data_IF_081471312527
#
_entry.id   IF_081471312527
#
_cell.length_a   1.000
_cell.length_b   1.000
_cell.length_c   1.000
_cell.angle_alpha   90.00
_cell.angle_beta   90.00
_cell.angle_gamma   90.00
#
_symmetry.space_group_name_H-M   'P 1'
#
loop_
_entity.id
_entity.type
_entity.pdbx_description
1 polymer ?
#
# COMPACT_ATOMS: atom_id res chain seq x y z
N UNK A 1 -13.42 9.33 -42.38
CA UNK A 1 -12.67 8.12 -43.06
C UNK A 1 -13.29 6.60 -42.33
N UNK A 2 -14.60 6.63 -42.43
CA UNK A 2 -15.01 5.85 -41.68
C UNK A 2 -14.58 4.30 -42.28
N UNK A 3 -14.96 3.62 -41.74
CA UNK A 3 -14.82 2.08 -41.40
C UNK A 3 -13.07 1.41 -41.71
N UNK A 4 -12.26 2.43 -41.42
CA UNK A 4 -10.32 1.82 -41.61
C UNK A 4 -10.26 1.88 -39.73
N UNK A 5 -10.10 0.58 -39.26
CA UNK A 5 -9.08 0.88 -38.29
C UNK A 5 -7.58 1.35 -38.13
N UNK A 6 -7.38 2.41 -37.76
CA UNK A 6 -6.37 3.11 -37.26
C UNK A 6 -5.35 3.17 -36.10
N UNK A 7 -6.15 2.33 -34.91
CA UNK A 7 -5.45 2.23 -33.73
C UNK A 7 -6.58 1.15 -32.80
N UNK A 8 -5.75 0.59 -32.06
CA UNK A 8 -6.72 -0.84 -30.97
C UNK A 8 -5.73 -0.70 -30.28
N UNK A 9 -6.45 -0.13 -28.57
CA UNK A 9 -5.65 -0.55 -27.42
C UNK A 9 -6.75 -1.55 -26.80
N UNK A 10 -6.20 -2.54 -26.22
CA UNK A 10 -6.62 -3.34 -25.54
C UNK A 10 -6.58 -3.39 -23.53
N UNK A 11 -7.83 -3.18 -22.95
CA UNK A 11 -7.87 -3.31 -21.56
C UNK A 11 -8.33 -3.96 -21.00
N UNK A 12 -8.17 -4.06 -19.15
CA UNK A 12 -8.85 -4.88 -18.70
C UNK A 12 -9.50 -3.94 -17.68
N UNK A 13 -10.46 -5.08 -16.56
CA UNK A 13 -11.15 -4.52 -15.44
C UNK A 13 -11.20 -5.46 -14.48
N UNK A 14 -10.93 -5.74 -13.03
CA UNK A 14 -11.39 -6.59 -12.50
C UNK A 14 -12.57 -6.31 -11.41
N UNK A 15 -13.29 -7.55 -11.34
CA UNK A 15 -14.24 -7.09 -10.59
C UNK A 15 -14.34 -8.10 -8.86
N UNK A 16 -14.25 -7.30 -7.62
CA UNK A 16 -13.89 -7.78 -6.46
C UNK A 16 -14.40 -6.81 -5.18
N UNK A 17 -14.79 -7.51 -4.48
CA UNK A 17 -15.30 -6.65 -2.65
C UNK A 17 -14.01 -6.75 -1.67
N UNK A 18 -13.43 -5.86 -1.13
CA UNK A 18 -12.76 -6.02 -0.26
C UNK A 18 -13.47 -5.58 1.25
N UNK A 19 -13.34 -6.61 2.19
CA UNK A 19 -13.89 -5.95 3.89
C UNK A 19 -13.19 -5.97 5.00
N UNK A 20 -13.22 -5.65 5.86
CA UNK A 20 -12.97 -6.17 7.40
C UNK A 20 -14.14 -6.48 8.12
N UNK A 21 -14.30 -7.27 8.71
CA UNK A 21 -15.92 -8.10 9.26
C UNK A 21 -15.53 -8.87 10.10
N UNK A 22 -15.73 -8.72 11.75
CA UNK A 22 -16.06 -9.60 12.80
C UNK A 22 -16.76 -11.08 12.39
N UNK A 23 -16.23 -11.86 12.61
CA UNK A 23 -17.19 -13.48 12.84
C UNK A 23 -18.16 -13.12 13.94
N UNK A 24 -18.44 -14.68 14.04
CA UNK A 24 -19.44 -14.67 15.43
C UNK A 24 -18.89 -14.21 16.83
N UNK A 25 -17.69 -14.25 17.40
CA UNK A 25 -16.87 -14.28 18.28
C UNK A 25 -16.28 -12.83 18.34
N UNK A 26 -16.53 -12.26 17.38
CA UNK A 26 -15.67 -10.35 16.98
C UNK A 26 -14.53 -10.59 16.77
N UNK A 27 -13.97 -11.76 16.07
CA UNK A 27 -12.70 -11.43 15.74
C UNK A 27 -12.46 -11.12 14.10
N UNK A 28 -12.23 -9.94 14.08
CA UNK A 28 -12.07 -9.31 12.07
C UNK A 28 -11.49 -10.41 11.57
N UNK A 29 -11.76 -10.56 10.78
CA UNK A 29 -11.77 -11.57 9.19
C UNK A 29 -11.23 -10.14 7.69
N UNK A 30 -10.33 -10.45 7.08
CA UNK A 30 -10.32 -9.97 6.08
C UNK A 30 -11.67 -10.68 5.05
N UNK A 31 -11.91 -10.03 4.08
CA UNK A 31 -12.50 -10.62 3.09
C UNK A 31 -12.49 -10.51 2.12
N UNK A 32 -12.47 -11.22 1.29
CA UNK A 32 -12.48 -11.15 -0.64
C UNK A 32 -13.47 -11.89 -1.00
N UNK A 33 -14.20 -11.01 -1.85
CA UNK A 33 -15.65 -11.24 -2.47
C UNK A 33 -16.85 -11.98 -1.45
N UNK A 34 -16.73 -11.97 -0.61
CA UNK A 34 -17.46 -12.06 0.87
C UNK A 34 -17.04 -13.03 1.54
N UNK A 35 -16.12 -13.41 1.38
CA UNK A 35 -15.26 -14.84 2.03
C UNK A 35 -14.02 -14.53 2.61
N UNK A 36 -13.78 -15.21 3.68
CA UNK A 36 -12.92 -15.08 4.87
C UNK A 36 -11.51 -15.41 3.58
N UNK A 37 -10.67 -14.98 3.62
CA UNK A 37 -9.46 -15.15 2.71
C UNK A 37 -7.87 -14.32 4.20
N UNK A 38 -7.47 -15.68 4.02
CA UNK A 38 -6.26 -15.78 4.78
C UNK A 38 -5.16 -14.98 4.13
N UNK A 39 -4.42 -13.79 4.68
CA UNK A 39 -3.23 -13.57 3.39
C UNK A 39 -1.97 -13.43 3.95
N UNK A 40 -1.35 -14.97 3.35
CA UNK A 40 -0.12 -14.91 3.75
C UNK A 40 0.66 -14.40 2.77
N UNK A 41 1.66 -13.06 3.21
CA UNK A 41 2.03 -11.79 2.78
C UNK A 41 3.77 -12.22 2.98
N UNK A 42 4.23 -11.64 1.98
CA UNK A 42 6.18 -11.39 1.82
C UNK A 42 5.92 -9.45 2.08
N UNK A 43 6.57 -9.17 2.92
CA UNK A 43 6.95 -7.61 3.16
C UNK A 43 8.20 -7.34 1.29
N UNK A 44 7.83 -6.59 0.32
CA UNK A 44 7.95 -6.67 -0.95
C UNK A 44 9.26 -4.89 -1.00
N UNK A 45 10.29 -4.65 -0.74
CA UNK A 45 10.72 -3.73 -0.85
C UNK A 45 11.19 -2.94 -1.91
N UNK A 46 11.50 -4.22 -3.20
CA UNK A 46 11.29 -4.17 -4.55
C UNK A 46 12.87 -3.06 -4.71
N UNK A 47 14.09 -3.28 -4.21
CA UNK A 47 15.08 -2.75 -4.46
C UNK A 47 15.88 -4.31 -5.21
N UNK A 48 16.75 -3.90 -6.14
CA UNK A 48 17.93 -4.54 -7.27
C UNK A 48 19.66 -4.29 -7.29
N UNK A 49 19.82 -5.21 -6.72
CA UNK A 49 21.34 -4.71 -6.61
C UNK A 49 22.21 -4.00 -7.67
N UNK A 50 21.91 -3.72 -9.19
CA UNK A 50 22.23 -2.94 -10.26
C UNK A 50 21.27 -2.10 -10.54
N UNK A 51 20.19 -1.81 -9.92
CA UNK A 51 19.32 -1.25 -10.71
C UNK A 51 18.67 0.11 -9.10
N UNK A 52 18.92 -0.59 -7.96
CA UNK A 52 18.60 0.00 -6.70
C UNK A 52 17.02 0.22 -6.85
N UNK A 53 16.43 0.88 -6.86
CA UNK A 53 14.88 1.16 -7.46
C UNK A 53 14.06 0.57 -8.53
N UNK A 54 14.97 0.90 -9.68
CA UNK A 54 14.85 0.26 -10.89
C UNK A 54 15.26 -1.25 -11.44
N UNK A 55 13.70 -2.01 -11.56
CA UNK A 55 13.95 -3.51 -12.32
C UNK A 55 14.95 -3.88 -13.42
N UNK A 56 16.05 -4.60 -13.14
CA UNK A 56 16.85 -4.70 -14.37
C UNK A 56 16.13 -5.15 -15.51
N UNK A 57 15.06 -5.63 -15.74
CA UNK A 57 13.86 -6.16 -16.69
C UNK A 57 12.37 -6.46 -16.04
N UNK A 58 11.52 -6.39 -17.04
CA UNK A 58 10.27 -6.68 -17.17
C UNK A 58 10.29 -8.34 -16.33
N UNK A 59 10.70 -8.83 -16.98
CA UNK A 59 10.91 -10.29 -16.38
C UNK A 59 11.65 -10.88 -15.00
N UNK A 60 12.05 -9.61 -14.70
CA UNK A 60 12.45 -9.73 -13.14
C UNK A 60 11.61 -9.38 -12.59
N UNK A 61 10.44 -8.34 -13.08
CA UNK A 61 9.73 -7.78 -11.50
C UNK A 61 8.64 -8.97 -12.12
N UNK A 62 8.48 -9.82 -12.65
CA UNK A 62 6.96 -11.07 -12.93
C UNK A 62 7.87 -12.02 -12.48
N UNK A 63 8.82 -12.69 -12.50
CA UNK A 63 9.83 -13.41 -11.75
C UNK A 63 9.53 -13.25 -10.17
N UNK A 64 9.74 -12.22 -9.13
CA UNK A 64 9.83 -12.56 -8.01
C UNK A 64 8.09 -12.41 -7.42
N UNK A 65 6.96 -12.05 -8.51
CA UNK A 65 5.97 -12.30 -7.83
C UNK A 65 5.71 -14.32 -8.33
N UNK A 66 5.86 -14.81 -9.60
CA UNK A 66 5.95 -15.90 -9.39
C UNK A 66 6.55 -16.81 -8.52
N UNK A 67 7.44 -16.12 -7.98
CA UNK A 67 8.55 -17.17 -7.07
C UNK A 67 7.75 -17.15 -5.45
N UNK A 68 7.09 -15.95 -5.17
CA UNK A 68 6.38 -15.63 -4.12
C UNK A 68 5.06 -16.38 -4.08
N UNK A 69 4.31 -17.01 -5.42
CA UNK A 69 3.37 -17.38 -5.56
C UNK A 69 3.80 -18.41 -5.39
N UNK A 70 5.25 -19.43 -5.92
CA UNK A 70 5.27 -21.17 -5.92
C UNK A 70 6.06 -21.36 -4.67
N UNK A 71 6.33 -20.28 -3.42
CA UNK A 71 6.47 -20.60 -2.01
C UNK A 71 5.11 -20.39 -1.09
N UNK A 72 3.89 -20.14 -2.01
CA UNK A 72 2.65 -20.33 -2.03
C UNK A 72 1.69 -19.41 -0.88
N UNK A 73 2.64 -17.82 -1.11
CA UNK A 73 1.85 -16.73 -0.82
C UNK A 73 1.09 -16.18 -1.81
N UNK A 74 0.26 -15.38 -1.02
CA UNK A 74 -0.69 -14.98 -1.84
C UNK A 74 -0.71 -13.21 -1.52
N UNK A 75 -0.45 -12.30 -0.77
CA UNK A 75 0.14 -10.94 -1.15
C UNK A 75 1.63 -10.80 -1.03
N UNK A 76 1.64 -9.48 -1.55
CA UNK A 76 2.59 -8.94 -0.83
C UNK A 76 2.00 -7.42 -0.52
N UNK A 77 3.06 -7.05 0.15
CA UNK A 77 2.86 -5.69 0.86
C UNK A 77 4.52 -4.90 0.17
N UNK A 78 3.89 -4.34 -0.38
CA UNK A 78 5.08 -3.14 -1.13
C UNK A 78 5.08 -1.93 -0.22
N UNK A 79 6.42 -2.15 0.55
CA UNK A 79 6.86 -1.63 1.47
C UNK A 79 7.29 0.23 1.22
N UNK A 80 6.59 1.06 1.23
CA UNK A 80 7.50 2.97 1.40
C UNK A 80 7.65 2.67 -0.39
N UNK A 81 6.90 1.94 -1.40
CA UNK A 81 7.77 2.08 -2.67
C UNK A 81 6.07 2.11 -3.50
N UNK A 82 6.32 3.21 -4.70
CA UNK A 82 5.47 3.17 -5.88
C UNK A 82 5.81 2.14 -6.95
N UNK A 83 5.37 1.30 -7.57
CA UNK A 83 5.98 0.14 -8.40
C UNK A 83 5.48 0.97 -9.95
N UNK A 84 6.09 0.24 -10.95
CA UNK A 84 5.90 1.06 -12.61
C UNK A 84 4.42 0.08 -12.84
N UNK A 85 3.41 0.62 -13.46
CA UNK A 85 2.21 0.25 -13.60
C UNK A 85 2.12 -1.23 -14.03
N UNK A 86 3.42 -2.11 -15.11
CA UNK A 86 3.44 -3.15 -15.26
C UNK A 86 3.39 -4.15 -14.04
N UNK A 87 4.41 -3.60 -13.27
CA UNK A 87 4.27 -4.52 -11.82
C UNK A 87 3.15 -5.05 -11.43
N UNK A 88 1.77 -4.05 -11.00
CA UNK A 88 0.59 -4.02 -11.07
C UNK A 88 0.04 -4.96 -11.53
N UNK A 89 0.47 -5.03 -13.07
CA UNK A 89 -0.38 -5.57 -14.23
C UNK A 89 0.03 -6.98 -13.77
N UNK A 90 0.89 -7.28 -13.42
CA UNK A 90 1.64 -8.67 -13.27
C UNK A 90 0.79 -9.32 -12.26
N UNK A 91 0.57 -8.38 -10.78
CA UNK A 91 -0.02 -8.70 -9.98
C UNK A 91 -1.17 -9.06 -10.28
N UNK A 92 -2.11 -8.12 -10.87
CA UNK A 92 -3.43 -8.30 -11.37
C UNK A 92 -3.87 -9.92 -11.95
N UNK A 93 -2.79 -10.10 -12.85
CA UNK A 93 -2.70 -11.78 -13.98
C UNK A 93 -2.50 -12.89 -13.40
N UNK A 94 -1.32 -12.11 -12.29
CA UNK A 94 -1.44 -13.47 -11.27
C UNK A 94 -2.28 -13.65 -10.17
N UNK A 95 -2.93 -12.84 -9.75
CA UNK A 95 -4.08 -12.71 -8.67
C UNK A 95 -3.06 -12.78 -7.39
N UNK A 96 -1.87 -12.16 -7.36
CA UNK A 96 -1.19 -11.79 -6.25
C UNK A 96 -1.49 -10.55 -5.50
N UNK A 97 -2.55 -10.19 -4.49
CA UNK A 97 -2.87 -9.04 -3.79
C UNK A 97 -1.62 -8.43 -3.24
N UNK A 98 -2.21 -7.24 -3.34
CA UNK A 98 -1.16 -6.31 -2.54
C UNK A 98 -1.45 -5.13 -1.57
N UNK A 99 -0.63 -5.13 -0.68
CA UNK A 99 -0.86 -3.57 0.34
C UNK A 99 0.14 -2.83 -0.31
N UNK A 100 -0.18 -1.68 -0.28
CA UNK A 100 0.42 -0.61 -0.69
C UNK A 100 0.74 0.55 -0.11
N UNK A 101 1.97 0.52 0.30
CA UNK A 101 2.62 1.96 1.50
C UNK A 101 2.53 3.31 0.27
N UNK A 102 2.35 4.11 0.97
CA UNK A 102 2.88 5.60 0.70
C UNK A 102 4.08 5.78 0.95
N UNK A 103 5.12 6.11 0.09
CA UNK A 103 6.46 6.54 0.12
C UNK A 103 6.39 7.73 1.75
N UNK A 104 7.12 6.81 2.70
CA UNK A 104 7.25 7.96 4.25
C UNK A 104 8.68 8.67 3.54
N UNK A 105 8.27 10.13 3.69
CA UNK A 105 9.32 11.03 3.69
C UNK A 105 9.71 12.07 5.01
N UNK A 106 10.39 11.34 5.99
CA UNK A 106 10.84 12.17 6.77
C UNK A 106 12.06 12.13 7.58
N UNK A 107 13.01 12.55 8.73
CA UNK A 107 13.85 11.91 9.26
C UNK A 107 12.97 10.89 10.49
N UNK A 108 13.92 10.15 10.72
CA UNK A 108 13.94 9.06 11.94
C UNK A 108 13.53 9.98 13.02
N UNK A 109 12.41 9.38 13.87
CA UNK A 109 12.12 10.09 14.91
C UNK A 109 13.01 9.98 16.28
N UNK A 110 13.80 8.95 16.02
CA UNK A 110 14.72 7.57 17.22
C UNK A 110 14.13 6.58 17.84
N UNK A 111 14.27 5.92 18.22
CA UNK A 111 14.32 4.65 19.09
C UNK A 111 13.18 4.62 20.14
N UNK A 112 13.40 5.31 20.70
CA UNK A 112 12.52 5.56 21.78
C UNK A 112 10.83 6.00 20.85
N UNK A 113 10.70 6.66 20.27
CA UNK A 113 9.23 6.73 19.94
C UNK A 113 9.05 5.61 18.64
N UNK A 114 10.10 5.28 18.02
CA UNK A 114 9.83 4.19 16.30
C UNK A 114 9.77 2.78 16.72
N UNK A 115 10.41 2.56 17.66
CA UNK A 115 10.57 0.98 18.63
C UNK A 115 10.38 0.81 20.31
N UNK A 116 10.63 1.70 20.74
CA UNK A 116 10.55 1.20 22.33
C UNK A 116 9.08 1.40 22.84
N UNK A 117 8.27 1.95 22.53
CA UNK A 117 6.94 3.21 22.57
C UNK A 117 6.07 2.04 22.41
N UNK A 118 6.08 1.70 20.94
CA UNK A 118 4.86 1.00 20.07
C UNK A 118 5.07 -0.73 20.96
N UNK A 119 6.53 -1.07 20.90
CA UNK A 119 6.27 -2.67 21.33
C UNK A 119 6.14 -2.90 22.84
N UNK A 120 5.87 -1.60 23.63
CA UNK A 120 5.25 -1.36 25.32
C UNK A 120 4.26 -1.45 24.81
N UNK A 121 3.11 -1.16 24.09
CA UNK A 121 1.79 -0.76 23.85
C UNK A 121 1.40 0.51 24.20
N UNK A 122 2.38 1.76 24.47
CA UNK A 122 2.19 2.60 24.78
C UNK A 122 2.42 3.97 23.48
N UNK A 123 1.33 4.39 22.95
CA UNK A 123 1.22 5.67 22.18
C UNK A 123 1.23 6.55 22.10
N UNK A 124 1.86 8.03 21.21
CA UNK A 124 2.12 9.00 20.56
C UNK A 124 1.38 9.79 19.94
N UNK A 125 0.33 10.92 20.55
CA UNK A 125 -0.60 11.17 19.34
C UNK A 125 0.72 12.06 18.32
N UNK A 126 0.28 11.77 16.84
CA UNK A 126 1.01 11.78 16.01
C UNK A 126 0.52 13.65 15.78
N UNK A 127 -0.65 14.36 16.24
CA UNK A 127 -0.85 15.69 15.78
C UNK A 127 0.46 17.09 16.74
N UNK A 128 1.72 15.64 17.66
CA UNK A 128 2.92 16.07 17.73
C UNK A 128 3.44 16.53 16.78
N UNK A 129 3.93 17.22 16.05
CA UNK A 129 4.33 16.85 14.63
C UNK A 129 5.88 16.97 14.79
N UNK A 130 6.25 17.42 15.62
CA UNK A 130 7.69 17.77 15.99
C UNK A 130 8.19 16.33 16.20
N UNK A 131 8.03 15.54 17.16
CA UNK A 131 8.24 14.31 17.64
C UNK A 131 8.40 13.60 16.63
N UNK A 132 7.36 13.54 15.47
CA UNK A 132 7.63 12.94 14.37
C UNK A 132 8.27 13.31 12.99
N UNK A 133 8.88 14.42 13.24
CA UNK A 133 9.80 15.15 12.36
C UNK A 133 8.89 15.29 11.34
N UNK A 134 7.83 15.82 11.36
CA UNK A 134 6.74 16.41 10.49
C UNK A 134 6.47 18.34 10.71
N UNK A 135 7.18 18.59 12.00
CA UNK A 135 6.80 20.03 11.67
C UNK A 135 6.68 20.85 10.53
N UNK A 136 7.31 20.55 9.79
CA UNK A 136 7.51 21.44 8.28
C UNK A 136 5.93 21.12 7.30
N UNK A 137 5.00 22.36 7.39
CA UNK A 137 3.74 22.22 6.53
C UNK A 137 3.72 22.00 5.17
N UNK A 138 4.56 22.92 4.73
CA UNK A 138 4.93 22.46 3.24
C UNK A 138 4.82 20.75 3.33
N UNK A 139 6.07 20.38 3.68
CA UNK A 139 6.24 18.72 3.59
C UNK A 139 4.87 17.90 3.83
N UNK A 140 4.55 18.71 5.17
CA UNK A 140 2.73 17.62 4.90
C UNK A 140 1.72 17.93 3.72
N UNK A 141 2.27 18.93 3.14
CA UNK A 141 0.64 19.53 2.20
C UNK A 141 1.44 18.55 0.93
N UNK A 142 2.91 18.47 1.24
CA UNK A 142 2.83 17.74 -0.10
C UNK A 142 2.91 16.00 -0.44
N UNK A 143 2.92 15.85 1.29
CA UNK A 143 2.63 14.39 1.17
C UNK A 143 1.43 14.23 1.26
N UNK A 144 0.43 14.74 1.54
CA UNK A 144 -1.02 14.95 1.35
C UNK A 144 -1.27 14.71 0.22
N UNK A 145 -0.70 15.55 -1.16
CA UNK A 145 -0.84 15.68 -2.39
C UNK A 145 -0.39 14.14 -3.16
N UNK A 146 0.33 14.04 -2.63
CA UNK A 146 1.45 12.42 -3.56
C UNK A 146 0.67 11.49 -3.27
N UNK A 147 -0.31 11.93 -1.69
CA UNK A 147 -0.96 10.46 -1.65
C UNK A 147 -1.88 10.47 -2.39
N UNK A 148 -2.62 11.68 -2.26
CA UNK A 148 -3.70 11.35 -4.00
C UNK A 148 -3.44 10.90 -5.17
N UNK A 149 -2.16 11.43 -5.50
CA UNK A 149 -1.72 11.25 -6.77
C UNK A 149 -1.32 9.67 -6.73
N UNK A 150 -0.53 9.22 -6.13
CA UNK A 150 -1.28 7.73 -6.12
C UNK A 150 -2.11 7.02 -5.83
N UNK A 151 -3.10 7.37 -5.34
CA UNK A 151 -4.58 6.68 -4.92
C UNK A 151 -4.90 6.66 -6.68
N UNK A 152 -4.93 8.01 -6.71
CA UNK A 152 -5.56 8.48 -8.36
C UNK A 152 -4.82 7.25 -9.73
N UNK A 153 -3.51 7.08 -9.50
CA UNK A 153 -3.05 6.72 -10.52
C UNK A 153 -2.79 4.96 -10.29
N UNK A 154 -3.11 4.47 -9.15
CA UNK A 154 -3.14 3.06 -8.80
C UNK A 154 -4.80 2.58 -8.28
N UNK A 155 -5.39 3.70 -8.48
CA UNK A 155 -7.66 3.30 -8.49
C UNK A 155 -7.75 1.96 -8.88
N UNK A 156 -7.30 1.67 -10.43
CA UNK A 156 -7.51 0.88 -11.19
C UNK A 156 -6.84 -0.34 -11.02
N UNK A 157 -6.18 -0.52 -10.41
CA UNK A 157 -5.03 -1.88 -10.04
C UNK A 157 -5.88 -2.67 -9.22
N UNK A 158 -6.01 -4.01 -10.02
CA UNK A 158 -7.21 -4.81 -9.17
C UNK A 158 -6.96 -5.41 -7.66
N UNK A 159 -5.20 -5.52 -8.03
CA UNK A 159 -4.55 -6.48 -7.07
C UNK A 159 -4.52 -5.78 -5.67
N UNK A 160 -4.44 -4.36 -5.59
CA UNK A 160 -4.27 -3.23 -4.53
C UNK A 160 -5.88 -3.74 -3.89
N UNK A 161 -5.79 -3.91 -2.28
CA UNK A 161 -6.28 -4.87 -1.32
C UNK A 161 -6.47 -4.12 0.26
N UNK A 162 -5.58 -2.89 0.50
CA UNK A 162 -5.22 -2.54 0.89
C UNK A 162 -4.07 -0.88 1.21
N UNK A 163 -5.03 -0.06 1.60
CA UNK A 163 -3.53 1.24 1.19
C UNK A 163 -3.08 1.62 2.74
N UNK A 164 -1.89 2.12 2.49
CA UNK A 164 -1.10 2.01 4.10
C UNK A 164 -0.50 3.58 4.24
N UNK A 165 -1.00 4.20 4.20
CA UNK A 165 -0.47 5.98 4.47
C UNK A 165 0.95 5.83 5.28
N UNK A 166 1.15 4.93 6.54
CA UNK A 166 2.17 4.85 7.26
C UNK A 166 2.86 3.85 7.58
N UNK A 167 4.33 3.82 7.55
CA UNK A 167 4.79 2.74 8.15
C UNK A 167 5.51 2.86 9.62
N UNK A 168 5.06 2.41 10.49
CA UNK A 168 5.96 2.05 11.72
C UNK A 168 5.90 3.48 11.91
N UNK A 169 5.01 3.94 12.29
CA UNK A 169 5.28 5.87 12.98
C UNK A 169 6.86 6.75 11.88
N UNK A 170 7.12 6.29 11.20
CA UNK A 170 8.51 6.80 10.24
C UNK A 170 7.43 7.87 9.73
N UNK A 171 7.69 9.49 10.26
CA UNK A 171 7.26 10.53 9.27
C UNK A 171 5.33 10.29 9.51
N UNK A 172 4.86 9.83 10.63
CA UNK A 172 3.36 9.51 10.65
C UNK A 172 2.78 10.88 11.56
N UNK A 173 1.87 11.30 11.14
CA UNK A 173 1.48 12.76 11.35
C UNK A 173 -0.31 12.36 10.74
N UNK A 174 -0.72 13.05 11.61
CA UNK A 174 -2.41 13.23 11.83
C UNK A 174 -3.35 12.18 10.91
N UNK A 175 -3.16 10.30 11.29
CA UNK A 175 -3.36 9.24 10.36
C UNK A 175 -4.71 9.40 10.65
N UNK A 176 -5.29 9.21 11.10
CA UNK A 176 -6.57 9.92 11.02
C UNK A 176 -7.13 10.53 9.90
N UNK A 177 -6.60 11.92 9.83
CA UNK A 177 -7.17 12.70 8.67
C UNK A 177 -6.82 12.04 7.41
N UNK A 178 -5.40 11.41 6.89
CA UNK A 178 -5.24 10.44 6.40
C UNK A 178 -6.03 9.50 5.72
N UNK A 179 -6.28 8.54 6.87
CA UNK A 179 -7.51 7.53 6.36
C UNK A 179 -8.74 7.78 6.27
N UNK A 180 -9.16 9.32 6.37
CA UNK A 180 -10.60 9.67 6.16
C UNK A 180 -10.26 10.35 4.59
N UNK A 181 -9.17 10.89 4.59
CA UNK A 181 -9.15 11.12 3.01
C UNK A 181 -8.90 9.92 2.20
N UNK A 182 -8.35 8.76 2.30
CA UNK A 182 -8.36 7.86 1.75
C UNK A 182 -9.62 7.13 1.35
N UNK A 183 -10.07 7.19 2.49
CA UNK A 183 -11.70 6.29 2.13
C UNK A 183 -12.62 7.56 1.11
N UNK A 184 -12.30 8.85 1.01
CA UNK A 184 -13.39 9.71 0.48
C UNK A 184 -12.50 9.25 -0.95
N UNK A 185 -11.04 8.85 -1.29
CA UNK A 185 -11.13 8.75 -2.70
C UNK A 185 -11.17 7.37 -3.01
N UNK A 186 -11.17 6.75 -2.35
CA UNK A 186 -11.19 4.88 -2.42
C UNK A 186 -12.18 4.27 -1.16
N UNK A 187 -13.13 4.19 -1.31
CA UNK A 187 -14.20 3.79 -0.17
C UNK A 187 -14.15 2.25 -0.71
N UNK A 188 -13.55 1.88 -2.00
CA UNK A 188 -13.79 -0.16 -1.97
C UNK A 188 -12.54 -0.89 -1.41
N UNK A 189 -11.33 -0.09 -0.95
CA UNK A 189 -10.59 -0.90 0.33
C UNK A 189 -10.34 -0.70 1.32
N UNK A 190 -10.05 -1.30 2.71
CA UNK A 190 -9.13 -1.22 3.57
C UNK A 190 -8.31 -0.14 3.66
N UNK A 191 -8.00 0.53 5.06
CA UNK A 191 -6.96 1.17 5.18
C UNK A 191 -6.24 0.57 6.32
N UNK A 192 -4.87 0.55 6.51
CA UNK A 192 -4.21 0.32 7.67
C UNK A 192 -3.19 1.56 7.93
N UNK A 193 -3.59 1.93 8.62
CA UNK A 193 -3.46 3.65 8.91
C UNK A 193 -1.59 4.03 9.39
N UNK A 194 -1.23 3.22 10.05
CA UNK A 194 0.29 3.27 10.69
C UNK A 194 0.66 1.84 10.90
N UNK A 195 0.64 0.75 10.42
CA UNK A 195 0.79 -0.43 10.62
C UNK A 195 1.13 -1.12 12.44
N UNK A 196 0.41 -0.80 12.90
CA UNK A 196 -0.07 -0.68 14.25
C UNK A 196 0.86 -0.24 15.30
N UNK A 197 1.42 0.70 14.51
CA UNK A 197 1.81 2.12 15.17
C UNK A 197 1.41 2.77 15.89
N UNK A 198 1.57 4.27 16.43
CA UNK A 198 1.06 5.23 16.95
C UNK A 198 -0.01 6.06 16.54
#
# INVERSE_FOLDING_TARGET
RAGRETDRVESYFGLRTFAVQPDENGTPYFLLNGRPYFQKGLLDQGYWPDGLYTAPSDEALRRDIEQAKALGFNMLRKHIKVEPARWYYHCDTMGMLVWQDMPSGAAYPGDLLAVALPNIGVQVSDKKHKRFKRENTAARLQFTKELKEMVEALTDAVCICTWVPFNEGWGQFDAAAATALLWTLDPTRPVDHASGWH
#
